data_IF_215804747091
#
_entry.id   IF_215804747091
#
_cell.length_a   1.000
_cell.length_b   1.000
_cell.length_c   1.000
_cell.angle_alpha   90.00
_cell.angle_beta   90.00
_cell.angle_gamma   90.00
#
_symmetry.space_group_name_H-M   'P 1'
#
loop_
_entity.id
_entity.type
_entity.pdbx_description
1 polymer ?
#
# COMPACT_ATOMS: atom_id res chain seq x y z
N UNK A 1 15.25 -3.17 4.21
CA UNK A 1 14.91 -2.05 4.81
C UNK A 1 15.83 -1.31 5.58
N UNK A 2 16.24 -0.11 6.62
CA UNK A 2 16.74 -0.22 7.25
C UNK A 2 15.92 0.11 8.26
N UNK A 3 16.44 0.59 10.04
CA UNK A 3 15.94 0.53 11.29
C UNK A 3 14.33 1.27 10.95
N UNK A 4 14.12 2.38 10.30
CA UNK A 4 13.20 3.13 10.21
C UNK A 4 12.02 2.46 9.54
N UNK A 5 12.25 1.20 8.56
CA UNK A 5 11.33 0.79 7.18
C UNK A 5 10.94 1.14 6.36
N UNK A 6 12.20 2.31 6.23
CA UNK A 6 12.73 2.55 5.02
C UNK A 6 13.59 1.71 3.84
N UNK A 7 12.47 1.60 2.61
CA UNK A 7 13.53 1.59 1.33
C UNK A 7 14.63 1.83 1.28
N UNK A 8 15.82 1.21 0.94
CA UNK A 8 17.35 2.02 0.85
C UNK A 8 17.96 1.71 -0.36
N UNK A 9 17.09 2.92 -1.13
CA UNK A 9 17.51 2.97 -2.82
C UNK A 9 18.76 3.18 -3.30
N UNK A 10 19.80 3.09 -2.51
CA UNK A 10 21.40 2.83 -2.72
C UNK A 10 21.87 1.59 -2.91
N UNK A 11 20.45 0.63 -2.38
CA UNK A 11 20.92 -1.21 -2.32
C UNK A 11 20.24 -1.54 -4.20
N UNK A 12 19.74 -0.79 -4.17
CA UNK A 12 19.76 -1.07 -6.08
C UNK A 12 20.68 -0.40 -6.77
N UNK A 13 21.68 0.36 -6.69
CA UNK A 13 23.44 1.00 -7.29
C UNK A 13 24.16 0.20 -8.00
N UNK A 14 23.75 -1.48 -8.16
CA UNK A 14 23.96 -2.79 -8.60
C UNK A 14 23.47 -3.14 -10.09
N UNK A 15 24.22 -3.96 -10.87
CA UNK A 15 23.78 -4.84 -11.78
C UNK A 15 22.55 -5.58 -11.44
N UNK A 16 21.06 -5.34 -12.07
CA UNK A 16 20.03 -6.03 -11.71
C UNK A 16 19.49 -6.00 -13.13
N UNK A 17 18.59 -6.39 -13.19
CA UNK A 17 17.51 -7.40 -14.29
C UNK A 17 16.67 -6.61 -14.28
N UNK A 18 16.22 -5.61 -13.40
CA UNK A 18 14.55 -5.01 -12.78
C UNK A 18 15.06 -4.47 -11.60
N UNK A 19 13.85 -3.32 -10.92
CA UNK A 19 13.92 -3.18 -9.68
C UNK A 19 12.35 -3.07 -9.64
N UNK A 20 11.57 -4.22 -8.35
CA UNK A 20 10.06 -3.55 -8.34
C UNK A 20 9.75 -3.34 -6.46
N UNK A 21 8.79 -2.63 -6.09
CA UNK A 21 8.87 -2.26 -4.84
C UNK A 21 7.26 -1.52 -4.59
N UNK A 22 7.02 -1.59 -3.46
CA UNK A 22 5.54 -1.00 -3.56
C UNK A 22 5.84 0.62 -3.19
N UNK A 23 5.30 1.78 -3.35
CA UNK A 23 5.30 2.83 -2.80
C UNK A 23 3.64 3.63 -2.67
N UNK A 24 2.93 3.71 -1.62
CA UNK A 24 3.39 3.82 -0.68
C UNK A 24 4.14 1.42 -0.13
N UNK A 25 4.94 1.66 0.98
CA UNK A 25 5.69 0.36 1.21
C UNK A 25 4.08 -0.57 1.80
N UNK A 26 3.88 -1.50 1.81
CA UNK A 26 3.72 -2.75 2.25
C UNK A 26 4.39 -3.96 2.69
N UNK A 27 4.64 -3.50 4.05
CA UNK A 27 3.32 -3.63 5.52
C UNK A 27 3.86 -2.11 6.38
N UNK A 28 4.61 -1.24 5.61
CA UNK A 28 4.92 0.17 6.35
C UNK A 28 4.18 0.79 6.71
N UNK A 29 3.43 1.68 5.31
CA UNK A 29 2.93 2.32 5.40
C UNK A 29 3.83 3.33 4.01
N UNK A 30 5.23 3.51 4.80
CA UNK A 30 6.48 4.62 4.61
C UNK A 30 6.64 5.02 2.78
N UNK A 31 6.24 6.12 2.57
CA UNK A 31 6.21 6.32 0.87
C UNK A 31 7.68 7.00 0.56
N UNK A 32 8.33 6.86 -0.36
CA UNK A 32 9.26 7.27 -0.82
C UNK A 32 8.97 8.85 -2.46
N UNK A 33 9.53 9.66 -1.69
CA UNK A 33 9.50 10.96 -2.58
C UNK A 33 9.97 10.79 -4.23
N UNK A 34 9.17 11.70 -4.82
CA UNK A 34 9.53 11.52 -6.07
C UNK A 34 10.84 12.31 -6.40
N UNK A 35 11.60 13.23 -5.69
CA UNK A 35 12.58 13.67 -5.91
C UNK A 35 13.91 12.15 -5.50
N UNK A 36 13.47 11.28 -4.90
CA UNK A 36 14.41 10.19 -4.58
C UNK A 36 14.24 8.99 -5.33
N UNK A 37 12.61 8.95 -6.58
CA UNK A 37 12.64 8.04 -7.45
C UNK A 37 13.35 8.39 -8.67
N UNK A 38 13.52 10.35 -8.93
CA UNK A 38 14.03 10.30 -9.74
C UNK A 38 15.63 10.47 -9.72
N UNK A 39 16.31 10.34 -8.60
CA UNK A 39 17.58 10.25 -8.43
C UNK A 39 18.01 8.57 -8.91
N UNK A 40 16.98 7.38 -8.78
CA UNK A 40 16.88 6.50 -8.55
C UNK A 40 17.26 6.23 -10.25
N UNK A 41 15.84 6.55 -11.12
CA UNK A 41 15.84 6.30 -12.38
C UNK A 41 17.07 7.15 -13.24
N UNK A 42 17.43 8.42 -12.67
CA UNK A 42 18.65 8.99 -13.44
C UNK A 42 20.06 7.97 -13.46
N UNK A 43 19.82 6.96 -12.49
CA UNK A 43 21.53 6.43 -12.42
C UNK A 43 20.85 4.78 -12.91
N UNK A 44 19.52 4.28 -12.79
CA UNK A 44 19.22 3.59 -13.04
C UNK A 44 18.30 2.87 -14.48
N UNK A 45 19.69 2.91 -15.82
CA UNK A 45 18.97 3.38 -17.02
C UNK A 45 18.72 2.46 -17.92
N UNK A 46 19.53 1.01 -17.74
CA UNK A 46 19.70 0.08 -18.76
C UNK A 46 18.51 -1.09 -17.87
N UNK A 47 17.76 -0.94 -16.59
CA UNK A 47 16.79 -2.12 -16.36
C UNK A 47 15.30 -1.46 -16.04
N UNK A 48 14.32 -1.91 -16.03
CA UNK A 48 13.39 -1.47 -15.32
C UNK A 48 12.80 -1.31 -14.40
N UNK A 49 11.97 0.04 -13.81
CA UNK A 49 11.87 0.34 -12.61
C UNK A 49 10.16 0.07 -12.47
N UNK A 50 9.62 -0.54 -11.56
CA UNK A 50 8.26 -1.19 -11.48
C UNK A 50 7.88 -0.25 -9.94
N UNK A 51 7.15 0.47 -10.00
CA UNK A 51 6.92 1.47 -8.63
C UNK A 51 5.18 0.45 -8.81
N UNK A 52 5.27 -0.09 -7.70
CA UNK A 52 3.83 0.00 -7.03
C UNK A 52 2.80 0.31 -6.61
N UNK A 53 2.39 1.17 -6.88
CA UNK A 53 1.31 2.62 -6.37
C UNK A 53 -0.06 1.57 -5.75
N UNK A 54 -0.11 0.41 -5.48
CA UNK A 54 -1.28 0.28 -5.01
C UNK A 54 -2.21 0.95 -3.60
N UNK A 55 -1.70 1.89 -3.16
CA UNK A 55 -1.75 2.79 -1.64
C UNK A 55 -1.95 4.17 -2.40
N UNK A 56 -1.37 4.50 -3.24
CA UNK A 56 -0.75 5.87 -3.57
C UNK A 56 -2.12 7.20 -3.47
N UNK A 57 -3.15 6.77 -3.46
CA UNK A 57 -4.50 7.24 -3.57
C UNK A 57 -4.89 7.80 -1.79
N UNK A 58 -3.94 7.00 -0.77
CA UNK A 58 -3.76 7.64 0.04
C UNK A 58 -3.16 8.32 0.87
N UNK A 59 -2.20 8.88 0.35
CA UNK A 59 -1.15 9.58 0.25
C UNK A 59 0.25 9.40 -0.44
N UNK A 60 0.95 10.67 -0.64
CA UNK A 60 2.01 10.40 -1.39
C UNK A 60 1.93 10.99 -2.42
N UNK A 61 2.79 11.00 -3.48
CA UNK A 61 2.91 11.98 -4.40
C UNK A 61 3.17 11.08 -5.76
N UNK A 62 2.28 10.72 -7.04
CA UNK A 62 2.52 9.50 -8.04
C UNK A 62 3.56 9.92 -8.97
N UNK A 63 4.52 8.72 -8.98
CA UNK A 63 5.73 8.57 -10.09
C UNK A 63 5.06 8.56 -11.39
N UNK A 64 3.19 8.57 -11.54
CA UNK A 64 3.04 8.67 -13.10
C UNK A 64 3.39 10.09 -13.49
N UNK A 65 3.75 10.84 -12.52
CA UNK A 65 4.15 12.44 -13.17
C UNK A 65 5.47 12.22 -13.59
N UNK A 66 6.33 11.19 -13.84
CA UNK A 66 7.57 10.80 -14.04
C UNK A 66 7.95 10.16 -15.49
N UNK A 67 6.76 9.50 -15.33
CA UNK A 67 6.61 8.41 -16.72
C UNK A 67 7.20 8.70 -18.43
N UNK A 68 6.44 10.66 -18.54
CA UNK A 68 7.01 10.93 -19.67
C UNK A 68 8.13 11.46 -20.03
N UNK A 69 9.14 11.36 -18.68
CA UNK A 69 10.57 11.41 -18.37
C UNK A 69 11.35 10.25 -18.74
N UNK A 70 10.90 9.15 -18.09
CA UNK A 70 11.73 8.06 -18.02
C UNK A 70 11.20 6.59 -18.74
N UNK A 71 11.95 6.96 -19.22
CA UNK A 71 11.37 5.11 -20.71
C UNK A 71 11.43 3.69 -19.81
N UNK A 72 11.51 4.20 -19.28
CA UNK A 72 12.14 2.54 -18.16
C UNK A 72 11.14 2.38 -16.83
N UNK A 73 10.30 3.76 -16.79
CA UNK A 73 9.68 3.61 -15.48
C UNK A 73 8.18 3.02 -16.02
N UNK A 74 7.71 2.24 -15.03
CA UNK A 74 6.35 0.99 -14.99
C UNK A 74 5.64 1.94 -13.79
N UNK A 75 4.66 2.58 -13.61
CA UNK A 75 4.12 2.62 -12.36
C UNK A 75 2.69 1.52 -12.44
N UNK A 76 2.49 0.88 -11.89
CA UNK A 76 0.78 0.21 -11.47
C UNK A 76 0.14 0.15 -10.66
N UNK A 77 -1.34 0.40 -10.79
CA UNK A 77 -2.32 0.58 -9.54
C UNK A 77 -3.02 -0.29 -9.80
N UNK A 78 -4.43 0.12 -8.66
CA UNK A 78 -5.16 -1.21 -8.96
C UNK A 78 -6.77 -1.00 -7.95
N UNK A 79 -7.36 -1.61 -8.65
CA UNK A 79 -8.86 -0.89 -8.08
C UNK A 79 -9.35 -1.56 -6.71
N UNK A 80 -8.50 -2.35 -6.25
CA UNK A 80 -8.61 -3.09 -4.95
C UNK A 80 -8.99 -2.40 -3.70
N UNK A 81 -8.34 -1.27 -3.85
CA UNK A 81 -8.35 -0.59 -2.74
C UNK A 81 -9.14 0.76 -2.59
N UNK A 82 -8.69 2.15 -2.99
CA UNK A 82 -9.05 3.43 -2.79
C UNK A 82 -10.68 3.30 -3.71
N UNK A 83 -10.67 2.05 -4.89
CA UNK A 83 -12.01 2.01 -5.57
C UNK A 83 -12.88 1.25 -4.96
N UNK A 84 -12.16 0.30 -3.62
CA UNK A 84 -13.59 -0.81 -3.12
C UNK A 84 -13.97 -1.80 -4.03
N UNK A 85 -13.14 -2.42 -5.16
CA UNK A 85 -13.39 -3.25 -5.88
C UNK A 85 -12.54 -4.18 -6.04
N UNK A 86 -12.05 -4.72 -4.45
CA UNK A 86 -11.63 -5.88 -4.24
C UNK A 86 -11.23 -7.17 -4.64
N UNK A 87 -12.59 -7.49 -5.07
CA UNK A 87 -13.32 -8.69 -5.36
C UNK A 87 -12.97 -9.10 -6.94
N UNK A 88 -12.87 -7.69 -7.35
CA UNK A 88 -13.46 -7.35 -9.09
C UNK A 88 -11.65 -7.65 -9.81
N UNK A 89 -10.93 -7.94 -9.00
CA UNK A 89 -9.49 -7.74 -9.73
C UNK A 89 -8.59 -7.06 -11.27
N UNK A 90 -9.33 -5.83 -10.77
CA UNK A 90 -8.83 -5.05 -11.59
C UNK A 90 -7.49 -4.19 -10.91
N UNK A 91 -6.30 -4.06 -12.24
CA UNK A 91 -5.67 -3.02 -12.18
C UNK A 91 -5.15 -2.48 -13.67
N UNK A 92 -4.35 -1.60 -13.18
CA UNK A 92 -3.33 -1.32 -14.45
C UNK A 92 -2.25 -0.71 -14.84
N UNK A 93 -1.31 -0.43 -15.85
CA UNK A 93 -0.05 -0.22 -15.71
C UNK A 93 0.00 1.27 -16.59
N UNK A 94 1.30 2.10 -16.41
CA UNK A 94 1.02 2.98 -16.81
C UNK A 94 2.45 3.20 -17.14
N UNK A 95 3.04 3.38 -17.88
CA UNK A 95 4.72 3.81 -18.86
C UNK A 95 4.77 3.92 -20.36
N UNK A 96 5.95 3.86 -20.64
CA UNK A 96 6.14 3.88 -22.07
C UNK A 96 5.59 2.92 -23.20
N UNK A 97 5.48 3.14 -23.97
CA UNK A 97 4.66 2.00 -25.20
C UNK A 97 5.76 0.86 -24.97
N UNK A 98 6.84 1.24 -24.84
CA UNK A 98 7.11 -0.21 -25.43
C UNK A 98 7.44 -0.92 -24.48
N UNK A 99 7.30 -0.60 -22.95
CA UNK A 99 7.09 -1.37 -22.13
C UNK A 99 5.77 -2.02 -22.02
N UNK A 100 4.82 -1.09 -22.36
CA UNK A 100 3.31 -1.60 -22.47
C UNK A 100 3.02 -2.66 -23.46
N UNK A 101 3.68 -2.40 -24.82
CA UNK A 101 3.94 -3.58 -25.78
C UNK A 101 4.47 -4.92 -25.43
N UNK A 102 5.69 -4.58 -24.42
CA UNK A 102 5.69 -6.05 -23.51
C UNK A 102 5.13 -6.33 -23.08
N UNK A 103 3.99 -5.89 -22.42
CA UNK A 103 3.09 -6.55 -21.25
C UNK A 103 2.19 -7.11 -22.24
N UNK A 104 1.60 -6.40 -23.59
CA UNK A 104 0.75 -7.12 -24.27
C UNK A 104 0.79 -8.18 -24.90
N UNK A 105 2.02 -8.31 -25.33
CA UNK A 105 2.42 -9.41 -26.07
C UNK A 105 2.78 -10.68 -24.66
N UNK A 106 3.31 -10.50 -23.62
CA UNK A 106 2.87 -11.16 -22.54
C UNK A 106 1.32 -12.57 -22.20
N UNK A 107 0.46 -10.94 -21.87
CA UNK A 107 -0.80 -10.81 -21.44
C UNK A 107 -1.27 -11.80 -23.10
N UNK A 108 -0.76 -11.87 -24.45
CA UNK A 108 -1.68 -12.16 -25.11
C UNK A 108 -1.26 -13.81 -25.61
N UNK A 109 -0.22 -13.93 -25.19
CA UNK A 109 0.11 -15.05 -25.03
C UNK A 109 -0.02 -15.98 -24.28
N UNK A 110 -1.09 -15.75 -23.24
CA UNK A 110 -1.77 -16.29 -22.49
C UNK A 110 -3.02 -16.12 -21.84
N UNK A 111 -3.36 -15.18 -22.08
CA UNK A 111 -5.00 -15.11 -21.99
C UNK A 111 -5.17 -13.78 -22.34
N UNK A 112 -5.70 -13.59 -23.64
CA UNK A 112 -6.06 -11.93 -24.13
C UNK A 112 -7.25 -11.53 -23.72
N UNK A 113 -8.13 -11.83 -22.83
CA UNK A 113 -9.14 -11.39 -22.68
C UNK A 113 -9.13 -11.80 -20.95
N UNK A 114 -8.00 -11.27 -20.11
CA UNK A 114 -7.97 -11.14 -18.35
C UNK A 114 -8.76 -10.82 -17.93
N UNK A 115 -9.63 -10.06 -18.16
CA UNK A 115 -10.86 -9.11 -17.16
C UNK A 115 -11.88 -9.38 -17.90
N UNK A 116 -13.20 -9.88 -17.06
CA UNK A 116 -14.57 -10.10 -17.84
C UNK A 116 -15.54 -8.80 -17.88
N UNK A 117 -16.54 -8.68 -18.67
CA UNK A 117 -16.92 -7.41 -18.84
C UNK A 117 -18.03 -6.78 -17.33
N UNK A 118 -17.92 -7.72 -16.42
CA UNK A 118 -18.23 -6.85 -15.23
C UNK A 118 -17.38 -6.24 -14.61
N UNK A 119 -16.30 -6.51 -14.26
CA UNK A 119 -15.39 -5.96 -13.74
C UNK A 119 -14.64 -5.12 -14.10
N UNK A 120 -14.36 -5.08 -16.08
CA UNK A 120 -14.62 -3.81 -16.94
C UNK A 120 -15.66 -2.76 -16.54
N UNK A 121 -16.45 -3.14 -16.79
CA UNK A 121 -17.82 -2.18 -16.25
C UNK A 121 -17.71 -1.60 -15.20
N UNK A 122 -17.74 -2.29 -13.89
CA UNK A 122 -17.54 -1.31 -12.20
C UNK A 122 -16.38 -0.65 -12.47
N UNK A 123 -15.00 -1.15 -12.60
CA UNK A 123 -13.77 -0.19 -13.20
C UNK A 123 -14.43 1.25 -14.05
N UNK A 124 -14.87 1.37 -14.94
CA UNK A 124 -14.91 2.46 -15.46
C UNK A 124 -16.48 3.17 -14.63
N UNK A 125 -16.91 2.41 -14.40
CA UNK A 125 -18.24 2.88 -13.07
C UNK A 125 -17.42 4.00 -11.93
N UNK A 126 -16.29 2.91 -11.04
CA UNK A 126 -15.83 3.51 -10.28
C UNK A 126 -14.57 4.90 -10.73
N UNK A 127 -14.15 4.37 -11.84
CA UNK A 127 -13.37 6.09 -12.31
C UNK A 127 -14.01 7.19 -12.45
N UNK A 128 -15.88 7.25 -12.96
CA UNK A 128 -16.61 8.13 -13.11
C UNK A 128 -17.11 8.89 -12.24
N UNK A 129 -16.79 7.89 -10.78
CA UNK A 129 -18.05 8.50 -9.46
C UNK A 129 -16.59 9.33 -8.56
N UNK A 130 -16.32 10.26 -9.12
CA UNK A 130 -15.05 11.31 -8.20
C UNK A 130 -15.50 11.71 -7.22
N UNK A 131 -16.65 12.01 -6.80
CA UNK A 131 -17.16 12.35 -5.25
C UNK A 131 -17.59 11.22 -4.72
N UNK A 132 -17.73 10.05 -5.07
CA UNK A 132 -17.54 8.76 -4.05
C UNK A 132 -15.89 8.42 -4.00
N UNK A 133 -14.94 8.43 -4.34
CA UNK A 133 -13.57 8.33 -4.28
C UNK A 133 -13.24 9.02 -3.19
N UNK A 134 -13.08 10.47 -3.82
CA UNK A 134 -13.36 11.80 -2.86
C UNK A 134 -13.30 11.37 -1.08
N UNK A 135 -14.74 11.05 -1.63
CA UNK A 135 -15.48 11.07 0.35
C UNK A 135 -15.10 10.22 1.12
N UNK A 136 -14.60 8.72 0.09
CA UNK A 136 -14.27 7.52 0.73
C UNK A 136 -12.46 7.81 1.35
N UNK A 137 -11.83 8.31 0.62
CA UNK A 137 -10.52 8.45 0.36
C UNK A 137 -10.07 9.30 1.78
N UNK A 138 -10.78 10.64 1.58
CA UNK A 138 -10.48 11.35 2.77
C UNK A 138 -11.32 10.86 3.99
N UNK A 139 -12.47 10.20 4.09
CA UNK A 139 -12.70 9.53 5.08
C UNK A 139 -11.44 7.98 6.27
N UNK A 140 -11.36 7.35 5.00
CA UNK A 140 -9.73 6.36 5.69
C UNK A 140 -8.93 7.22 5.90
N UNK A 141 -8.44 8.38 5.58
CA UNK A 141 -7.45 9.35 5.70
C UNK A 141 -7.51 9.88 7.35
N UNK A 142 -8.82 10.42 7.65
CA UNK A 142 -9.40 11.00 8.97
C UNK A 142 -9.33 9.67 9.78
N UNK A 143 -9.84 8.81 9.37
CA UNK A 143 -9.98 7.85 10.44
C UNK A 143 -8.81 6.89 10.87
N UNK A 144 -7.24 7.10 9.43
CA UNK A 144 -6.15 6.65 9.96
C UNK A 144 -5.59 7.66 11.02
N UNK A 145 -5.76 8.87 10.93
CA UNK A 145 -4.95 10.00 11.85
C UNK A 145 -5.47 9.83 13.23
N UNK A 146 -6.96 9.25 13.17
CA UNK A 146 -7.57 8.75 14.84
C UNK A 146 -6.75 8.07 14.92
N UNK A 147 -7.26 6.64 14.58
CA UNK A 147 -6.65 5.73 14.86
C UNK A 147 -4.86 5.84 15.03
N UNK A 148 -4.59 6.27 14.56
CA UNK A 148 -2.68 6.64 14.97
C UNK A 148 -2.90 7.37 16.47
N UNK A 149 -3.73 8.63 16.44
CA UNK A 149 -3.20 8.91 17.66
C UNK A 149 -3.83 8.60 19.19
N UNK A 150 -4.95 7.50 19.14
CA UNK A 150 -5.79 6.66 19.86
C UNK A 150 -4.83 5.25 20.19
N UNK A 151 -4.11 4.88 19.22
CA UNK A 151 -3.01 3.78 19.61
C UNK A 151 -1.97 4.63 20.08
N UNK A 152 -1.26 5.45 20.28
CA UNK A 152 0.08 6.08 20.81
C UNK A 152 -0.90 6.74 22.08
N UNK A 153 -2.13 7.41 22.49
CA UNK A 153 -1.98 7.06 23.70
C UNK A 153 -2.59 6.07 24.56
N UNK A 154 -2.51 4.67 23.81
CA UNK A 154 -2.16 3.73 24.54
C UNK A 154 -0.62 2.96 24.49
N UNK A 155 0.00 3.71 24.26
CA UNK A 155 1.57 3.36 24.16
C UNK A 155 2.56 2.29 23.37
N UNK A 156 1.46 2.45 22.00
CA UNK A 156 2.28 2.13 20.74
C UNK A 156 3.12 2.50 20.17
N UNK A 157 3.70 2.59 19.40
CA UNK A 157 4.50 3.09 18.46
C UNK A 157 4.57 2.57 17.40
N UNK A 158 4.09 3.89 16.39
CA UNK A 158 3.32 4.01 15.67
C UNK A 158 3.89 4.16 14.08
N UNK A 159 4.28 3.69 13.05
CA UNK A 159 4.82 4.23 11.54
C UNK A 159 3.99 5.54 10.84
N UNK A 160 4.22 6.18 10.80
CA UNK A 160 3.74 7.54 9.84
C UNK A 160 3.37 6.30 8.26
N UNK A 161 2.24 6.52 7.99
CA UNK A 161 1.40 5.47 6.78
C UNK A 161 0.98 6.73 6.23
N UNK A 162 1.29 6.45 4.97
CA UNK A 162 0.33 6.55 3.54
C UNK A 162 -0.29 5.75 2.85
N UNK A 163 -0.50 4.86 3.48
CA UNK A 163 -1.56 3.67 3.32
C UNK A 163 -2.99 3.45 3.64
N UNK A 164 -3.60 2.85 3.71
CA UNK A 164 -4.95 2.51 4.60
C UNK A 164 -5.07 1.73 5.62
N UNK A 165 -4.24 1.50 5.95
CA UNK A 165 -3.62 0.93 7.28
C UNK A 165 -2.17 1.67 8.34
N UNK A 166 -2.55 0.97 9.50
CA UNK A 166 -1.38 1.46 10.27
C UNK A 166 -0.30 0.43 10.37
N UNK A 167 1.21 0.36 10.79
CA UNK A 167 1.62 -0.47 11.67
C UNK A 167 2.32 -0.02 12.61
N UNK A 168 1.94 -1.02 13.61
CA UNK A 168 2.23 -0.29 14.75
C UNK A 168 2.64 -1.83 15.42
N UNK A 169 4.00 -1.20 17.20
CA UNK A 169 3.65 -2.16 17.84
C UNK A 169 3.37 -1.94 19.13
N UNK A 170 3.67 -2.53 20.19
CA UNK A 170 3.64 -1.84 21.20
C UNK A 170 4.85 -2.50 22.35
N UNK A 171 5.93 -1.51 22.86
CA UNK A 171 6.75 -1.75 23.67
C UNK A 171 7.04 -3.00 24.89
N UNK A 172 5.66 -3.05 25.40
CA UNK A 172 5.75 -3.62 26.66
C UNK A 172 4.95 -5.08 26.38
N UNK A 173 4.40 -5.71 25.33
CA UNK A 173 3.55 -6.52 24.88
C UNK A 173 3.50 -7.12 23.45
N UNK A 174 3.81 -8.63 23.49
CA UNK A 174 3.88 -9.22 22.34
C UNK A 174 2.90 -9.37 21.56
N UNK A 175 3.26 -8.97 19.97
CA UNK A 175 2.21 -8.79 19.19
C UNK A 175 1.08 -10.02 18.77
N UNK A 176 1.71 -11.40 19.12
CA UNK A 176 1.38 -12.58 18.53
C UNK A 176 0.40 -12.63 19.59
N UNK A 177 0.68 -12.47 20.81
CA UNK A 177 0.01 -12.51 22.06
C UNK A 177 -1.75 -11.30 21.58
N UNK A 178 -1.01 -10.09 21.35
CA UNK A 178 -2.20 -8.85 21.31
C UNK A 178 -3.00 -9.48 19.93
N UNK A 179 -2.57 -10.08 18.94
CA UNK A 179 -2.99 -10.46 17.66
C UNK A 179 -4.19 -11.63 17.96
N UNK A 180 -3.64 -12.91 18.90
CA UNK A 180 -4.65 -13.87 19.37
C UNK A 180 -5.77 -13.03 20.48
N UNK A 181 -5.50 -11.98 21.24
CA UNK A 181 -6.29 -11.68 22.21
C UNK A 181 -7.80 -10.58 21.33
N UNK A 182 -6.97 -10.14 19.89
CA UNK A 182 -7.98 -9.19 19.32
C UNK A 182 -8.77 -10.38 18.85
N UNK A 183 -8.20 -11.28 18.03
CA UNK A 183 -9.20 -12.66 17.57
C UNK A 183 -9.88 -12.81 18.24
N UNK A 184 -9.70 -13.64 19.35
CA UNK A 184 -10.58 -14.04 20.71
C UNK A 184 -12.09 -12.78 20.57
N UNK A 185 -11.95 -11.62 20.37
CA UNK A 185 -12.42 -10.46 20.51
C UNK A 185 -13.27 -10.29 19.37
N UNK A 186 -13.19 -11.32 17.98
CA UNK A 186 -13.23 -11.24 16.54
C UNK A 186 -12.97 -10.07 15.87
N UNK A 187 -12.16 -9.19 16.41
CA UNK A 187 -11.12 -8.45 15.38
C UNK A 187 -9.82 -8.77 15.15
N UNK A 188 -9.96 -9.06 13.52
CA UNK A 188 -8.88 -9.44 12.47
C UNK A 188 -8.03 -8.60 12.49
N UNK A 189 -6.73 -8.19 12.48
CA UNK A 189 -5.97 -7.68 12.41
C UNK A 189 -5.04 -8.65 11.46
N UNK A 190 -4.09 -7.96 10.89
CA UNK A 190 -2.90 -8.73 10.58
C UNK A 190 -1.41 -9.12 11.45
N UNK A 191 -1.07 -10.14 11.78
CA UNK A 191 0.30 -10.08 12.14
C UNK A 191 1.22 -11.31 11.22
N UNK A 192 2.50 -10.55 11.35
CA UNK A 192 3.19 -11.26 10.46
C UNK A 192 4.46 -12.06 11.80
N UNK A 193 5.00 -13.13 11.56
CA UNK A 193 5.65 -14.19 12.57
C UNK A 193 7.19 -14.24 11.16
N UNK A 194 7.85 -12.87 10.88
CA UNK A 194 8.80 -12.59 10.25
C UNK A 194 9.50 -12.17 10.74
N UNK A 195 11.37 -12.35 10.97
CA UNK A 195 11.86 -11.46 11.26
C UNK A 195 12.04 -9.83 10.82
N UNK A 196 12.44 -9.38 12.27
CA UNK A 196 12.20 -7.21 12.28
C UNK A 196 11.17 -7.10 11.79
N UNK A 197 9.72 -7.80 11.81
CA UNK A 197 8.79 -7.75 12.19
C UNK A 197 7.26 -8.45 12.37
N UNK A 198 8.31 -9.34 13.34
CA UNK A 198 7.07 -10.04 14.38
C UNK A 198 6.86 -9.34 15.50
N UNK A 199 6.86 -8.25 15.74
CA UNK A 199 6.53 -7.35 17.04
C UNK A 199 5.47 -6.42 16.89
N UNK A 200 5.22 -6.65 15.17
CA UNK A 200 4.42 -5.27 14.69
C UNK A 200 2.93 -5.95 14.49
N UNK A 201 1.80 -5.12 14.51
CA UNK A 201 0.47 -5.79 13.95
C UNK A 201 0.21 -4.59 12.55
N UNK A 202 0.27 -5.46 11.71
CA UNK A 202 -0.68 -4.13 10.79
C UNK A 202 -2.23 -4.44 10.70
N UNK A 203 -2.83 -3.05 11.12
CA UNK A 203 -3.94 -2.78 10.85
C UNK A 203 -4.60 -1.74 10.48
N UNK A 204 -5.38 -2.53 9.38
CA UNK A 204 -6.18 -1.99 8.35
C UNK A 204 -7.36 -0.93 8.48
N UNK A 205 -7.32 0.74 8.44
CA UNK A 205 -8.22 1.40 8.74
C UNK A 205 -9.95 0.53 8.02
N UNK A 206 -10.57 0.26 9.11
CA UNK A 206 -12.26 0.14 8.54
C UNK A 206 -12.86 1.45 8.58
N UNK A 207 -14.32 0.91 8.60
CA UNK A 207 -14.75 2.50 9.85
C UNK A 207 -14.96 2.85 11.16
N UNK A 208 -15.20 4.14 11.26
CA UNK A 208 -14.91 4.85 12.20
C UNK A 208 -15.18 4.06 13.63
N UNK A 209 -16.58 3.62 13.32
CA UNK A 209 -17.27 2.57 14.62
C UNK A 209 -15.85 1.02 14.97
N UNK A 210 -15.53 0.66 13.97
CA UNK A 210 -14.91 -0.54 13.74
C UNK A 210 -13.34 -0.25 14.36
N UNK A 211 -13.12 1.27 14.20
CA UNK A 211 -11.88 1.69 14.69
C UNK A 211 -11.73 2.03 16.53
N UNK A 212 -13.31 2.62 16.37
CA UNK A 212 -13.15 2.69 17.96
C UNK A 212 -13.30 1.04 19.08
N UNK A 213 -14.21 0.42 18.12
CA UNK A 213 -14.25 -1.14 18.52
C UNK A 213 -12.70 -2.03 18.94
N UNK A 214 -12.24 -1.49 17.89
CA UNK A 214 -10.50 -2.01 18.24
C UNK A 214 -9.90 -1.14 19.65
N UNK A 215 -9.74 0.32 19.10
CA UNK A 215 -9.53 0.84 20.60
C UNK A 215 -9.82 0.31 21.80
N UNK A 216 -11.16 0.52 22.23
CA UNK A 216 -11.84 -0.42 23.09
C UNK A 216 -11.52 -1.69 23.38
N UNK A 217 -11.38 -2.63 22.48
CA UNK A 217 -10.93 -4.04 22.88
C UNK A 217 -9.39 -4.03 23.48
N UNK A 218 -8.59 -3.23 22.99
CA UNK A 218 -6.74 -2.51 23.25
C UNK A 218 -6.97 -1.99 24.89
N UNK A 219 -7.85 -1.37 24.75
CA UNK A 219 -7.91 -0.97 25.95
C UNK A 219 -8.13 -1.96 27.45
N UNK A 220 -8.92 -2.99 26.68
CA UNK A 220 -9.60 -4.05 27.64
C UNK A 220 -8.11 -4.91 27.83
N UNK A 221 -7.50 -5.50 26.91
CA UNK A 221 -6.48 -6.60 26.75
C UNK A 221 -4.99 -5.72 27.79
N UNK A 222 -5.04 -4.70 27.69
CA UNK A 222 -3.58 -3.63 28.21
C UNK A 222 -4.12 -3.18 29.63
N UNK A 223 -5.25 -4.01 30.34
CA UNK A 223 -5.50 -3.55 31.75
C UNK A 223 -4.23 -4.88 32.77
#
# INVERSE_FOLDING_TARGET
>A
LNDAFEIVLADYAQDNGGIIFPNPNAPTGRVIGLAQLRSLLQTNTESVLIVDEAYIDFGGETAITLVDQFPNLLVVQTFSKSRSLAGSRVGYAIGATALIDGLERVKNSFNSYPLDMLAVTAAVAALADEEYFEQTRQTIIASRHWLDSELQQLGFDVLPSAANFVFARHPQHDAAQLFAELRERKILVRYFSAACIDQHLRISVGTQPECEALIQALKAILR
#
